data_IF_000988146192
#
_entry.id   IF_000988146192
#
_cell.length_a   1.000
_cell.length_b   1.000
_cell.length_c   1.000
_cell.angle_alpha   90.00
_cell.angle_beta   90.00
_cell.angle_gamma   90.00
#
_symmetry.space_group_name_H-M   'P 1'
#
loop_
_entity.id
_entity.type
_entity.pdbx_description
1 polymer ?
#
# COMPACT_ATOMS: atom_id res chain seq x y z
N UNK A 1 8.23 -3.63 -37.93
CA UNK A 1 8.88 -4.06 -36.86
C UNK A 1 8.47 -4.34 -35.31
N UNK A 2 7.55 -4.86 -34.97
CA UNK A 2 7.08 -5.10 -33.45
C UNK A 2 8.15 -5.26 -32.47
N UNK A 3 8.13 -4.46 -31.69
CA UNK A 3 9.50 -4.38 -30.93
C UNK A 3 8.95 -5.80 -29.51
N UNK A 4 10.02 -6.56 -29.66
CA UNK A 4 10.20 -7.57 -28.79
C UNK A 4 10.59 -7.47 -27.61
N UNK A 5 9.87 -6.15 -27.21
CA UNK A 5 10.35 -6.35 -25.60
C UNK A 5 8.82 -5.89 -24.74
N UNK A 6 8.57 -5.82 -23.40
CA UNK A 6 7.17 -5.97 -22.84
C UNK A 6 7.11 -4.68 -22.67
N UNK A 7 6.12 -4.33 -22.77
CA UNK A 7 5.34 -2.34 -22.90
C UNK A 7 5.90 -1.61 -21.86
N UNK A 8 6.36 -2.25 -20.72
CA UNK A 8 7.12 -1.37 -19.74
C UNK A 8 9.02 -1.18 -19.86
N UNK A 9 9.32 -1.88 -21.23
CA UNK A 9 10.80 -1.25 -21.35
C UNK A 9 11.43 -2.79 -21.65
N UNK A 10 12.98 -2.50 -21.44
CA UNK A 10 13.78 -3.14 -21.58
C UNK A 10 14.31 -3.64 -20.39
N UNK A 11 14.32 -3.26 -19.20
CA UNK A 11 14.41 -3.28 -17.56
C UNK A 11 13.64 -2.03 -16.64
N UNK A 12 12.95 -2.86 -15.71
CA UNK A 12 12.54 -2.82 -14.40
C UNK A 12 13.52 -2.43 -12.82
N UNK A 13 12.58 -2.05 -12.56
CA UNK A 13 13.17 -1.79 -10.99
C UNK A 13 12.18 -2.90 -10.39
N UNK A 14 12.96 -4.19 -9.42
CA UNK A 14 12.03 -4.94 -8.74
C UNK A 14 11.21 -4.10 -7.52
N UNK A 15 9.70 -4.70 -7.50
CA UNK A 15 9.00 -4.02 -6.42
C UNK A 15 9.64 -4.51 -4.89
N UNK A 16 10.49 -5.96 -4.81
CA UNK A 16 10.40 -6.07 -3.58
C UNK A 16 12.27 -5.94 -3.19
N UNK A 17 13.00 -5.65 -4.56
CA UNK A 17 14.43 -5.43 -3.92
C UNK A 17 14.82 -3.91 -4.60
N UNK A 18 14.27 -2.87 -5.17
CA UNK A 18 14.80 -2.09 -6.32
C UNK A 18 15.32 -1.99 -7.18
N UNK A 19 16.09 -3.60 -6.55
CA UNK A 19 17.50 -3.68 -8.09
C UNK A 19 16.44 -3.77 -9.71
N UNK A 20 17.76 -3.37 -10.20
CA UNK A 20 17.40 -3.49 -11.74
C UNK A 20 16.96 -4.60 -12.16
N UNK A 21 16.50 -5.11 -12.90
CA UNK A 21 15.83 -6.45 -13.67
C UNK A 21 15.73 -6.27 -14.96
N UNK A 22 16.09 -7.14 -15.74
CA UNK A 22 16.35 -7.46 -17.24
C UNK A 22 14.55 -8.03 -17.99
N UNK A 23 14.19 -7.24 -19.11
CA UNK A 23 13.21 -7.77 -19.79
C UNK A 23 13.48 -9.22 -20.12
N UNK A 24 12.79 -10.31 -20.32
CA UNK A 24 12.99 -11.77 -20.69
C UNK A 24 12.72 -11.61 -22.11
N UNK A 25 14.01 -11.27 -23.27
CA UNK A 25 13.60 -11.14 -24.67
C UNK A 25 12.59 -12.68 -25.47
N UNK A 26 11.18 -11.59 -25.92
CA UNK A 26 10.82 -12.88 -26.67
C UNK A 26 9.46 -12.79 -25.78
N UNK A 27 9.04 -12.22 -24.11
CA UNK A 27 8.17 -12.34 -23.69
C UNK A 27 7.65 -11.14 -22.79
N UNK A 28 6.51 -10.93 -21.63
CA UNK A 28 5.97 -10.01 -21.48
C UNK A 28 6.86 -10.26 -20.29
N UNK A 29 7.35 -10.56 -19.41
CA UNK A 29 8.05 -10.65 -18.45
C UNK A 29 9.69 -10.01 -17.91
N UNK A 30 10.04 -10.45 -16.65
CA UNK A 30 11.18 -9.67 -15.91
C UNK A 30 11.43 -10.35 -14.62
N UNK A 31 12.61 -11.05 -14.96
CA UNK A 31 13.16 -12.37 -13.89
C UNK A 31 14.17 -11.96 -12.63
N UNK A 32 13.53 -11.70 -11.86
CA UNK A 32 14.45 -11.16 -10.72
C UNK A 32 14.85 -12.25 -10.08
N UNK A 33 16.43 -12.39 -9.84
CA UNK A 33 17.37 -13.31 -8.87
C UNK A 33 16.87 -13.80 -7.70
N UNK A 34 16.35 -12.66 -6.99
CA UNK A 34 15.96 -13.78 -5.65
C UNK A 34 14.76 -13.39 -5.34
N UNK A 35 13.64 -12.38 -6.53
CA UNK A 35 12.47 -12.82 -5.91
C UNK A 35 11.09 -13.56 -7.06
N UNK A 36 12.12 -14.24 -8.41
CA UNK A 36 11.17 -15.02 -9.33
C UNK A 36 10.77 -13.93 -10.28
N UNK A 37 9.81 -14.66 -10.92
CA UNK A 37 8.84 -14.04 -12.38
C UNK A 37 8.14 -12.99 -12.04
N UNK A 38 8.42 -12.12 -12.92
CA UNK A 38 7.11 -11.06 -12.88
C UNK A 38 6.59 -10.88 -14.35
N UNK A 39 5.34 -11.19 -14.22
CA UNK A 39 4.75 -10.98 -16.19
C UNK A 39 4.00 -9.24 -15.82
N UNK A 40 4.14 -8.66 -16.90
CA UNK A 40 3.55 -7.40 -17.14
C UNK A 40 1.83 -8.10 -17.47
N UNK A 41 0.82 -7.42 -16.81
CA UNK A 41 -0.39 -7.21 -16.75
C UNK A 41 -1.05 -6.92 -18.10
N UNK A 42 -1.66 -7.92 -19.20
CA UNK A 42 -1.97 -7.40 -20.55
C UNK A 42 -3.28 -5.97 -20.33
N UNK A 43 -4.16 -6.13 -18.79
CA UNK A 43 -5.07 -5.56 -18.22
C UNK A 43 -4.73 -4.23 -17.76
N UNK A 44 -3.64 -4.27 -17.13
CA UNK A 44 -3.56 -3.24 -16.50
C UNK A 44 -2.27 -2.60 -16.76
N UNK A 45 -1.60 -1.58 -16.73
CA UNK A 45 -0.40 -0.95 -16.78
C UNK A 45 0.84 -1.40 -15.33
N UNK A 46 0.92 -2.37 -15.13
CA UNK A 46 1.85 -2.70 -14.19
C UNK A 46 2.22 -4.36 -14.71
N UNK A 47 2.50 -5.16 -13.09
CA UNK A 47 3.42 -6.18 -12.85
C UNK A 47 2.78 -7.40 -11.92
N UNK A 48 2.71 -8.56 -12.11
CA UNK A 48 2.27 -9.97 -11.45
C UNK A 48 3.09 -10.27 -10.67
N UNK A 49 3.60 -11.07 -9.87
CA UNK A 49 4.62 -11.85 -9.44
C UNK A 49 3.80 -12.94 -9.73
N UNK A 50 4.04 -13.72 -10.25
CA UNK A 50 3.31 -15.35 -10.68
C UNK A 50 3.46 -16.51 -10.10
N UNK A 51 4.51 -16.63 -8.61
CA UNK A 51 4.43 -17.33 -7.95
C UNK A 51 3.73 -16.87 -6.44
N UNK A 52 3.68 -15.65 -6.59
CA UNK A 52 2.89 -14.91 -5.26
C UNK A 52 1.17 -14.54 -5.95
N UNK A 53 1.53 -14.47 -6.53
CA UNK A 53 -0.27 -13.60 -6.98
C UNK A 53 -0.46 -11.97 -6.45
N UNK A 54 0.82 -11.75 -6.71
CA UNK A 54 0.81 -10.27 -6.22
C UNK A 54 0.66 -9.25 -7.25
N UNK A 55 0.20 -7.87 -7.25
CA UNK A 55 0.11 -7.24 -8.40
C UNK A 55 0.75 -5.70 -7.65
N UNK A 56 1.49 -5.36 -8.93
CA UNK A 56 2.18 -3.85 -8.43
C UNK A 56 1.39 -2.90 -10.00
N UNK A 57 1.07 -1.66 -9.60
CA UNK A 57 1.31 -0.40 -10.72
C UNK A 57 2.60 0.53 -10.66
N UNK A 58 2.56 1.02 -11.65
CA UNK A 58 3.91 2.12 -11.42
C UNK A 58 3.25 3.59 -11.44
N UNK A 59 3.40 3.99 -10.81
CA UNK A 59 3.32 5.45 -10.77
C UNK A 59 4.52 6.40 -10.61
N UNK A 60 4.99 7.84 -10.82
CA UNK A 60 6.22 8.19 -10.87
C UNK A 60 7.40 7.35 -10.42
N UNK A 61 8.04 6.61 -11.12
CA UNK A 61 8.62 5.68 -11.27
C UNK A 61 8.89 4.88 -9.58
N UNK A 62 7.74 4.93 -9.08
CA UNK A 62 7.80 4.08 -7.94
C UNK A 62 6.75 3.06 -8.07
N UNK A 63 6.55 1.53 -7.46
CA UNK A 63 6.21 0.86 -7.57
C UNK A 63 4.90 0.62 -6.03
N UNK A 64 3.94 0.45 -6.22
CA UNK A 64 2.68 0.57 -5.56
C UNK A 64 1.71 -0.65 -5.70
N UNK A 65 1.73 -1.40 -4.70
CA UNK A 65 1.52 -2.87 -4.60
C UNK A 65 -0.06 -2.81 -4.08
N UNK A 66 -1.28 -3.40 -5.16
CA UNK A 66 -2.45 -3.38 -5.11
C UNK A 66 -2.80 -4.43 -4.20
N UNK A 67 -3.69 -4.50 -3.15
CA UNK A 67 -4.03 -5.23 -2.12
C UNK A 67 -5.44 -5.79 -2.53
N UNK A 68 -5.87 -7.02 -2.41
CA UNK A 68 -7.16 -7.94 -2.66
C UNK A 68 -7.71 -8.03 -1.72
N UNK A 69 -7.25 -8.38 -0.24
CA UNK A 69 -7.17 -8.31 0.90
C UNK A 69 -7.03 -7.31 1.70
N UNK A 70 -8.08 -6.79 2.98
CA UNK A 70 -7.76 -6.05 3.94
C UNK A 70 -6.77 -6.23 4.69
N UNK A 71 -6.73 -7.38 5.36
CA UNK A 71 -5.74 -7.64 6.10
C UNK A 71 -4.00 -7.05 5.42
N UNK A 72 -3.91 -7.41 4.35
CA UNK A 72 -2.75 -7.14 3.72
C UNK A 72 -2.07 -5.91 3.17
N UNK A 73 -3.63 -4.75 3.02
CA UNK A 73 -3.62 -3.44 3.53
C UNK A 73 -3.25 -2.97 4.46
N UNK A 74 -3.96 -3.17 5.78
CA UNK A 74 -3.85 -3.49 7.10
C UNK A 74 -2.32 -3.62 7.82
N UNK A 75 -1.46 -4.28 6.90
CA UNK A 75 -0.03 -4.56 7.76
C UNK A 75 0.76 -3.59 6.44
N UNK A 76 0.10 -3.51 5.96
CA UNK A 76 1.05 -2.06 5.03
C UNK A 76 1.24 -0.65 5.82
N UNK A 77 -0.11 -0.51 5.84
CA UNK A 77 -0.29 0.61 6.21
C UNK A 77 0.19 0.59 7.99
N UNK A 78 0.05 -0.14 8.78
CA UNK A 78 0.77 -0.52 10.08
C UNK A 78 2.44 -0.23 10.25
N UNK A 79 2.92 -1.43 8.92
CA UNK A 79 4.54 -0.94 8.76
C UNK A 79 4.70 0.51 8.12
N UNK A 80 3.96 1.18 7.54
CA UNK A 80 4.38 2.96 7.28
C UNK A 80 3.88 3.43 8.16
N UNK A 81 3.09 3.54 8.90
CA UNK A 81 2.53 4.00 10.24
C UNK A 81 4.03 3.90 11.47
N UNK A 82 4.48 2.64 11.51
CA UNK A 82 5.87 2.09 12.39
C UNK A 82 6.94 3.34 12.13
N UNK A 83 7.01 2.86 10.68
CA UNK A 83 8.41 3.51 10.04
C UNK A 83 8.22 4.90 9.81
N UNK A 84 7.25 5.68 10.16
CA UNK A 84 7.14 7.44 10.14
C UNK A 84 7.25 7.52 11.81
N UNK A 85 6.87 6.76 12.78
CA UNK A 85 7.09 6.67 13.89
C UNK A 85 8.57 6.64 14.27
N UNK A 86 9.11 5.68 13.93
CA UNK A 86 10.50 5.68 13.93
C UNK A 86 11.82 7.14 13.50
N UNK A 87 10.90 8.22 12.41
CA UNK A 87 11.41 9.03 12.17
C UNK A 87 10.98 10.49 12.37
N UNK A 88 10.35 9.78 14.05
CA UNK A 88 9.97 11.24 14.83
C UNK A 88 8.80 11.76 13.76
N UNK A 89 7.97 11.59 13.47
CA UNK A 89 6.48 12.03 12.83
C UNK A 89 5.58 11.31 12.99
N UNK A 90 4.46 12.20 13.21
CA UNK A 90 3.21 11.24 13.47
C UNK A 90 1.69 11.98 12.54
N UNK A 91 1.43 10.62 12.35
CA UNK A 91 0.02 10.57 11.26
C UNK A 91 -1.24 11.30 11.86
N UNK A 92 -2.26 12.69 11.33
CA UNK A 92 -2.63 13.04 11.34
C UNK A 92 -3.94 12.37 11.14
N UNK A 93 -4.07 11.78 9.75
CA UNK A 93 -5.48 10.99 9.00
C UNK A 93 -4.23 10.04 8.01
N UNK A 94 -5.57 9.23 7.61
CA UNK A 94 -5.26 8.25 6.48
C UNK A 94 -6.05 8.49 5.37
N UNK A 95 -5.45 8.84 3.86
CA UNK A 95 -6.17 8.87 2.89
C UNK A 95 -6.39 7.72 2.18
N UNK A 96 -7.17 7.03 1.96
CA UNK A 96 -7.14 5.81 1.10
C UNK A 96 -8.04 6.11 -0.17
N UNK A 97 -7.72 5.36 -0.77
CA UNK A 97 -8.14 5.26 -2.29
C UNK A 97 -10.00 4.84 -2.38
N UNK A 98 -10.71 5.39 -3.15
CA UNK A 98 -12.01 4.70 -2.63
C UNK A 98 -12.61 3.90 -2.94
N UNK A 99 -11.28 2.39 -3.76
CA UNK A 99 -11.51 1.02 -4.12
C UNK A 99 -11.55 0.68 -3.21
N UNK A 100 -10.52 0.85 -2.22
CA UNK A 100 -10.42 0.18 -0.61
C UNK A 100 -11.83 0.93 0.31
N UNK A 101 -12.65 1.26 0.14
CA UNK A 101 -14.53 1.60 0.57
C UNK A 101 -15.10 0.36 1.41
N UNK A 102 -15.25 -0.29 0.38
CA UNK A 102 -16.14 -1.59 0.69
C UNK A 102 -15.40 -2.63 1.20
N UNK A 103 -14.40 -2.46 1.05
CA UNK A 103 -13.05 -3.61 1.33
C UNK A 103 -12.84 -3.44 3.06
N UNK A 104 -12.97 -1.79 3.22
CA UNK A 104 -11.98 -1.32 4.72
C UNK A 104 -13.48 -1.04 5.74
N UNK A 105 -14.62 -0.75 4.80
CA UNK A 105 -16.20 -0.63 5.62
C UNK A 105 -16.56 -1.90 6.75
N UNK A 106 -16.10 -3.05 6.37
CA UNK A 106 -16.54 -4.39 7.35
C UNK A 106 -15.70 -4.30 8.61
N UNK A 107 -14.40 -3.50 8.50
CA UNK A 107 -13.44 -3.82 9.44
C UNK A 107 -13.26 -2.47 10.36
N UNK A 108 -13.65 -1.75 9.80
CA UNK A 108 -13.76 0.06 10.89
C UNK A 108 -14.44 -0.02 12.04
N UNK A 109 -14.38 0.43 13.39
CA UNK A 109 -15.18 0.75 14.03
C UNK A 109 -16.26 2.14 14.06
N UNK A 110 -17.31 1.43 13.34
CA UNK A 110 -18.75 2.20 13.08
C UNK A 110 -19.32 2.73 14.98
N UNK A 111 -19.29 3.23 15.47
CA UNK A 111 -19.87 3.82 16.85
C UNK A 111 -21.01 4.31 16.42
N UNK A 112 -22.23 3.43 16.44
CA UNK A 112 -23.40 3.71 16.72
C UNK A 112 -24.17 4.42 15.27
N UNK A 113 -25.23 3.31 15.02
CA UNK A 113 -26.11 3.08 13.82
C UNK A 113 -27.15 4.04 13.63
N UNK A 114 -26.98 5.00 14.28
CA UNK A 114 -27.84 6.18 13.65
C UNK A 114 -27.39 7.60 13.60
N UNK A 115 -25.91 7.49 12.84
CA UNK A 115 -25.13 8.77 12.79
C UNK A 115 -25.15 8.42 10.97
N UNK A 116 -25.09 7.24 10.44
CA UNK A 116 -24.74 6.78 8.91
C UNK A 116 -25.99 7.58 8.13
N UNK A 117 -27.00 8.52 8.55
CA UNK A 117 -27.93 8.79 8.05
C UNK A 117 -27.63 10.41 7.71
N UNK A 118 -26.76 11.06 8.49
CA UNK A 118 -26.62 12.51 8.36
C UNK A 118 -25.16 13.02 8.15
N UNK A 119 -24.07 12.70 8.47
CA UNK A 119 -22.51 12.99 8.47
C UNK A 119 -21.72 11.45 7.80
N UNK A 120 -20.68 12.21 7.08
CA UNK A 120 -19.59 11.22 6.87
C UNK A 120 -18.97 10.87 8.11
N UNK A 121 -19.90 9.83 8.90
CA UNK A 121 -19.06 9.56 9.76
C UNK A 121 -17.84 9.16 9.83
N UNK A 122 -16.51 9.56 10.38
CA UNK A 122 -15.31 9.37 10.43
C UNK A 122 -14.76 8.02 10.69
N UNK A 123 -14.51 7.34 9.60
CA UNK A 123 -14.16 6.26 9.41
C UNK A 123 -12.87 6.06 10.37
N UNK A 124 -12.50 5.16 11.51
CA UNK A 124 -11.06 5.56 11.90
C UNK A 124 -10.65 3.97 11.89
N UNK A 125 -9.51 3.95 11.07
CA UNK A 125 -8.32 2.31 11.12
C UNK A 125 -7.36 3.14 12.08
N UNK A 126 -6.82 2.15 12.94
CA UNK A 126 -5.75 1.93 14.01
C UNK A 126 -6.13 3.65 14.97
N UNK A 127 -7.62 4.10 15.38
CA UNK A 127 -7.67 5.19 15.97
C UNK A 127 -7.51 6.72 15.09
N UNK A 128 -7.49 6.40 14.05
CA UNK A 128 -6.83 7.57 12.92
C UNK A 128 -8.12 7.73 12.07
N UNK A 129 -8.44 9.20 12.25
CA UNK A 129 -9.41 9.62 11.00
C UNK A 129 -9.29 8.98 9.40
N UNK A 130 -10.27 8.23 8.70
CA UNK A 130 -9.89 8.02 7.52
C UNK A 130 -10.36 8.72 6.37
N UNK A 131 -10.10 9.20 5.55
CA UNK A 131 -10.81 9.78 4.53
C UNK A 131 -10.45 8.91 2.95
N UNK A 132 -11.57 9.03 1.95
CA UNK A 132 -11.54 8.34 0.92
C UNK A 132 -11.14 9.24 -0.21
N UNK A 133 -10.34 9.45 -1.00
CA UNK A 133 -10.27 9.95 -2.41
C UNK A 133 -10.92 9.08 -3.65
N UNK A 134 -11.82 10.06 -4.13
CA UNK A 134 -12.53 9.34 -5.56
C UNK A 134 -11.58 9.25 -6.32
N UNK A 135 -11.41 7.86 -6.99
CA UNK A 135 -10.53 7.48 -8.38
C UNK A 135 -10.99 7.96 -9.52
N UNK A 136 -12.31 8.75 -9.43
CA UNK A 136 -12.92 8.99 -10.73
C UNK A 136 -12.77 10.37 -11.95
N UNK A 137 -11.25 10.61 -11.51
CA UNK A 137 -10.61 11.35 -12.55
C UNK A 137 -9.39 9.97 -13.27
N UNK A 138 -9.31 10.08 -14.51
CA UNK A 138 -8.50 9.17 -15.22
C UNK A 138 -7.54 9.91 -15.39
N UNK A 139 -6.48 8.86 -14.56
CA UNK A 139 -5.16 9.46 -14.69
C UNK A 139 -4.76 9.75 -13.12
N UNK A 140 -5.82 9.91 -12.36
CA UNK A 140 -5.96 10.23 -10.52
C UNK A 140 -4.71 9.16 -10.41
N UNK A 141 -3.59 9.48 -9.14
CA UNK A 141 -2.82 9.34 -8.33
C UNK A 141 -3.49 8.12 -7.35
N UNK A 142 -4.47 8.42 -7.34
CA UNK A 142 -5.51 7.28 -6.45
C UNK A 142 -5.65 5.88 -7.27
N UNK A 143 -5.77 6.02 -8.05
CA UNK A 143 -5.90 4.67 -8.95
C UNK A 143 -4.43 3.73 -8.95
N UNK A 144 -3.40 4.42 -8.67
CA UNK A 144 -2.43 3.37 -8.37
C UNK A 144 -1.87 3.46 -7.17
N UNK A 145 -2.14 4.37 -6.52
CA UNK A 145 -1.35 4.77 -4.78
C UNK A 145 -2.54 4.19 -3.78
N UNK A 146 -2.58 2.99 -2.97
CA UNK A 146 -3.17 2.78 -1.98
C UNK A 146 -4.14 3.66 -1.16
N UNK A 147 -3.14 3.90 -0.35
CA UNK A 147 -3.22 4.96 0.54
C UNK A 147 -1.93 6.06 1.06
N UNK A 148 -1.97 7.28 1.23
CA UNK A 148 -1.50 7.93 2.28
C UNK A 148 -1.42 8.16 3.32
N UNK A 149 -0.26 8.72 4.29
CA UNK A 149 -0.50 9.36 5.67
C UNK A 149 -0.58 10.65 5.69
N UNK A 150 -1.14 11.41 6.32
CA UNK A 150 -0.87 12.66 6.40
C UNK A 150 0.08 12.92 7.74
N UNK A 151 1.28 13.14 7.20
CA UNK A 151 2.69 13.25 8.39
C UNK A 151 2.59 14.70 8.80
N UNK A 152 2.80 15.07 9.91
CA UNK A 152 3.09 16.45 10.54
C UNK A 152 4.10 16.23 11.89
N UNK A 153 4.86 17.57 11.46
CA UNK A 153 6.15 17.38 12.72
C UNK A 153 5.94 18.13 14.15
N UNK A 154 6.18 16.64 14.95
CA UNK A 154 5.37 17.04 16.40
C UNK A 154 5.62 15.73 17.70
N UNK A 155 5.49 16.38 18.35
CA UNK A 155 5.30 15.10 19.35
C UNK A 155 4.30 14.35 19.36
N UNK A 156 4.77 12.48 19.54
CA UNK A 156 3.65 11.63 19.50
C UNK A 156 2.27 11.88 20.44
N UNK A 157 1.10 12.05 19.39
CA UNK A 157 0.09 11.95 20.53
C UNK A 157 -0.21 10.53 20.89
N UNK A 158 -0.02 9.51 21.69
CA UNK A 158 -0.34 8.11 22.23
C UNK A 158 -1.03 7.44 21.23
N UNK A 159 -0.46 6.91 20.46
CA UNK A 159 -1.30 6.15 19.49
C UNK A 159 -1.57 4.57 20.50
N UNK A 160 -3.05 4.26 20.21
CA UNK A 160 -3.31 3.21 21.36
C UNK A 160 -3.38 1.86 20.04
N UNK A 161 -1.96 1.78 19.73
CA UNK A 161 -2.03 0.35 19.42
C UNK A 161 -0.60 -0.42 20.20
N UNK A 162 -0.95 -1.58 20.51
CA UNK A 162 -0.03 -2.35 20.67
C UNK A 162 1.04 -2.17 20.59
N UNK A 163 1.50 -1.14 20.66
CA UNK A 163 3.62 -1.81 20.64
C UNK A 163 3.72 -2.81 21.36
N UNK A 164 3.87 -3.80 20.33
CA UNK A 164 4.73 -5.09 20.88
C UNK A 164 6.35 -4.40 21.55
N UNK A 165 6.41 -3.85 22.76
CA UNK A 165 7.24 -3.64 23.15
C UNK A 165 8.04 -5.32 23.42
N UNK A 166 8.65 -5.54 22.77
CA UNK A 166 10.02 -6.77 22.98
C UNK A 166 10.33 -6.40 24.44
N UNK A 167 10.01 -6.88 25.66
CA UNK A 167 10.42 -7.27 26.67
C UNK A 167 11.14 -7.92 26.75
N UNK A 168 12.50 -7.06 26.49
CA UNK A 168 14.34 -7.55 26.98
C UNK A 168 13.49 -7.84 28.44
N UNK A 169 13.79 -9.61 28.53
CA UNK A 169 13.29 -10.48 30.05
C UNK A 169 15.07 -10.11 30.47
N UNK A 170 15.30 -8.76 31.22
CA UNK A 170 16.53 -8.82 32.18
C UNK A 170 15.71 -9.88 33.26
N UNK A 171 15.97 -10.91 33.68
CA UNK A 171 16.24 -11.70 34.70
C UNK A 171 17.30 -10.98 35.68
N UNK A 172 17.14 -9.92 36.11
CA UNK A 172 17.74 -9.84 37.77
C UNK A 172 18.13 -10.78 38.58
N UNK A 173 19.94 -10.91 38.78
CA UNK A 173 19.79 -11.97 39.98
C UNK A 173 19.27 -12.44 41.02
#
# INVERSE_FOLDING_TARGET
>A
MGSLLPALGETIRCPCCDRSIPALVLTNAYLCPRHGLFEVSAAEDGIIHLDSGRHWRAWQGQWYRQHQQVESLRVEIFAALDHLHHQGFYTTGITLAQRYRDLVTPYVESRSDWFRQIYYGKLRLFGLPVTFQPDTQTGSRWQVIAFELDKNLGSPKVYSYFTCTRTNGGWGK
#
